data_IF_661993615157
#
_entry.id   IF_661993615157
#
_cell.length_a   1.000
_cell.length_b   1.000
_cell.length_c   1.000
_cell.angle_alpha   90.00
_cell.angle_beta   90.00
_cell.angle_gamma   90.00
#
_symmetry.space_group_name_H-M   'P 1'
#
loop_
_entity.id
_entity.type
_entity.pdbx_description
1 polymer ?
#
# COMPACT_ATOMS: atom_id res chain seq x y z
N UNK A 1 13.05 -3.38 -15.77
CA UNK A 1 13.67 -4.82 -14.54
C UNK A 1 15.02 -5.16 -15.03
N UNK A 2 16.05 -5.08 -16.61
CA UNK A 2 17.02 -5.02 -16.56
C UNK A 2 18.08 -3.36 -15.64
N UNK A 3 17.53 -3.03 -15.86
CA UNK A 3 18.12 -1.72 -14.93
C UNK A 3 18.46 -1.75 -13.16
N UNK A 4 18.33 -3.06 -12.37
CA UNK A 4 18.25 -3.28 -11.22
C UNK A 4 19.86 -4.11 -11.44
N UNK A 5 19.66 -5.05 -12.18
CA UNK A 5 20.69 -6.15 -12.40
C UNK A 5 22.11 -5.30 -12.65
N UNK A 6 22.21 -4.28 -13.58
CA UNK A 6 22.97 -3.34 -14.05
C UNK A 6 23.75 -2.53 -12.56
N UNK A 7 22.92 -2.30 -11.65
CA UNK A 7 23.75 -1.85 -9.93
C UNK A 7 23.95 -2.80 -9.38
N UNK A 8 24.02 -4.30 -9.72
CA UNK A 8 24.84 -5.13 -8.83
C UNK A 8 26.21 -5.74 -9.12
N UNK A 9 26.22 -5.09 -10.26
CA UNK A 9 28.10 -5.32 -11.17
C UNK A 9 28.86 -4.24 -10.70
N UNK A 10 28.90 -3.21 -10.04
CA UNK A 10 29.72 -2.77 -9.69
C UNK A 10 29.69 -1.40 -8.46
N UNK A 11 30.19 -2.25 -7.20
CA UNK A 11 31.12 -1.62 -6.21
C UNK A 11 30.91 -2.53 -5.38
N UNK A 12 32.75 -3.00 -4.94
CA UNK A 12 33.07 -3.68 -3.73
C UNK A 12 33.13 -2.79 -2.52
N UNK A 13 32.47 -3.62 -1.24
CA UNK A 13 33.02 -3.35 -0.11
C UNK A 13 32.09 -1.76 0.30
N UNK A 14 31.17 -2.99 1.44
CA UNK A 14 29.91 -1.96 2.17
C UNK A 14 29.51 -0.89 1.63
N UNK A 15 28.96 -0.36 0.28
CA UNK A 15 27.99 0.43 -0.58
C UNK A 15 26.76 -0.19 -0.57
N UNK A 16 26.88 -1.89 -0.68
CA UNK A 16 25.69 -2.81 -1.46
C UNK A 16 24.25 -2.10 -1.10
N UNK A 17 23.96 -2.25 -0.05
CA UNK A 17 23.16 -1.92 0.84
C UNK A 17 22.71 -0.49 1.03
N UNK A 18 23.19 0.51 1.01
CA UNK A 18 22.46 1.78 0.77
C UNK A 18 22.20 1.98 -0.68
N UNK A 19 22.61 1.60 -1.65
CA UNK A 19 21.90 1.93 -2.80
C UNK A 19 20.58 1.57 -3.33
N UNK A 20 20.18 0.14 -2.94
CA UNK A 20 19.13 -0.74 -2.82
C UNK A 20 18.05 0.12 -1.92
N UNK A 21 18.45 0.33 -0.74
CA UNK A 21 17.72 1.32 0.06
C UNK A 21 17.14 2.26 -0.23
N UNK A 22 18.22 3.74 -0.84
CA UNK A 22 18.08 4.59 -1.82
C UNK A 22 17.26 4.32 -2.66
N UNK A 23 17.41 3.46 -3.57
CA UNK A 23 16.42 3.19 -4.61
C UNK A 23 15.20 3.11 -4.08
N UNK A 24 14.49 2.24 -2.76
CA UNK A 24 13.40 1.40 -2.64
C UNK A 24 12.66 3.19 -2.09
N UNK A 25 13.49 3.99 -1.41
CA UNK A 25 13.07 5.29 -0.48
C UNK A 25 12.57 5.98 -2.23
N UNK A 26 13.33 5.82 -2.68
CA UNK A 26 12.49 6.70 -4.17
C UNK A 26 11.16 6.41 -4.41
N UNK A 27 11.48 4.53 -4.94
CA UNK A 27 9.98 3.88 -5.30
C UNK A 27 9.18 4.75 -4.34
N UNK A 28 8.94 4.64 -3.23
CA UNK A 28 8.13 5.17 -2.12
C UNK A 28 7.63 6.37 -2.16
N UNK A 29 8.75 7.41 -2.45
CA UNK A 29 7.97 8.55 -2.59
C UNK A 29 7.31 8.90 -3.86
N UNK A 30 7.38 8.34 -4.76
CA UNK A 30 7.11 8.66 -6.03
C UNK A 30 5.70 7.76 -6.13
N UNK A 31 5.37 6.84 -5.43
CA UNK A 31 4.54 6.16 -5.26
C UNK A 31 3.41 6.99 -4.29
N UNK A 32 3.84 7.68 -3.45
CA UNK A 32 3.11 8.70 -2.58
C UNK A 32 2.54 9.60 -3.83
N UNK A 33 3.57 10.29 -4.58
CA UNK A 33 2.77 11.17 -5.08
C UNK A 33 2.32 10.71 -6.23
N UNK A 34 1.87 9.68 -6.96
CA UNK A 34 1.07 8.77 -7.27
C UNK A 34 -0.64 8.69 -6.63
N UNK A 35 -0.50 8.48 -5.54
CA UNK A 35 -1.46 8.51 -4.74
C UNK A 35 -2.30 9.55 -3.95
N UNK A 36 -1.23 10.69 -3.70
CA UNK A 36 -1.91 12.22 -3.62
C UNK A 36 -2.83 12.63 -5.09
N UNK A 37 -1.60 12.50 -5.95
CA UNK A 37 -2.79 12.63 -7.80
C UNK A 37 -3.58 11.95 -7.68
N UNK A 38 -4.33 10.31 -7.59
CA UNK A 38 -4.92 9.84 -7.63
C UNK A 38 -5.95 10.12 -7.13
N UNK A 39 -5.89 10.73 -5.58
CA UNK A 39 -7.26 11.12 -4.74
C UNK A 39 -7.37 12.77 -5.13
N UNK A 40 -6.61 13.17 -5.63
CA UNK A 40 -6.93 14.96 -6.16
C UNK A 40 -7.87 14.92 -7.23
N UNK A 41 -7.28 14.00 -8.64
CA UNK A 41 -7.97 13.83 -9.60
C UNK A 41 -8.62 13.01 -10.22
N UNK A 42 -8.93 11.97 -9.26
CA UNK A 42 -10.14 10.59 -9.49
C UNK A 42 -9.34 10.16 -10.25
N UNK A 43 -7.78 9.46 -10.35
CA UNK A 43 -7.31 9.28 -11.81
C UNK A 43 -6.56 7.68 -11.02
N UNK A 44 -7.61 6.52 -11.82
CA UNK A 44 -7.45 5.34 -11.48
C UNK A 44 -5.25 4.90 -11.82
N UNK A 45 -5.23 5.57 -13.28
CA UNK A 45 -4.46 5.19 -13.78
C UNK A 45 -2.82 5.62 -12.62
N UNK A 46 -3.07 6.83 -12.21
CA UNK A 46 -2.53 6.68 -10.92
C UNK A 46 -2.10 6.33 -9.99
N UNK A 47 -3.40 5.99 -9.31
CA UNK A 47 -3.38 4.74 -8.53
C UNK A 47 -2.63 3.67 -8.98
N UNK A 48 -2.52 3.04 -9.95
CA UNK A 48 -1.70 1.49 -10.71
C UNK A 48 -0.53 1.70 -10.53
N UNK A 49 0.13 3.25 -11.15
CA UNK A 49 1.59 3.17 -10.93
C UNK A 49 1.99 3.51 -9.51
N UNK A 50 0.72 3.71 -8.39
CA UNK A 50 1.68 4.04 -7.15
C UNK A 50 2.00 2.54 -6.53
N UNK A 51 0.83 1.60 -7.20
CA UNK A 51 1.04 0.18 -6.46
C UNK A 51 2.61 -0.52 -7.08
N UNK A 52 2.53 0.07 -8.42
CA UNK A 52 3.66 -0.59 -8.96
C UNK A 52 4.95 -0.30 -8.72
N UNK A 53 5.22 0.90 -8.03
CA UNK A 53 6.10 1.78 -7.35
C UNK A 53 6.14 1.50 -5.94
N UNK A 54 5.28 1.15 -5.55
CA UNK A 54 5.10 0.15 -4.13
C UNK A 54 5.85 -1.32 -3.87
N UNK A 55 5.05 -1.94 -4.98
CA UNK A 55 5.67 -2.96 -5.73
C UNK A 55 7.14 -3.69 -5.62
N UNK A 56 7.60 -2.24 -6.56
CA UNK A 56 9.25 -2.04 -6.45
C UNK A 56 10.02 -1.68 -5.28
N UNK A 57 9.30 -1.06 -4.26
CA UNK A 57 10.02 -0.72 -3.25
C UNK A 57 10.11 -2.33 -2.37
N UNK A 58 8.62 -3.10 -2.28
CA UNK A 58 9.22 -3.74 -1.39
C UNK A 58 9.95 -5.06 -2.04
N UNK A 59 10.16 -5.04 -3.25
CA UNK A 59 11.16 -6.16 -3.85
C UNK A 59 12.49 -6.05 -2.72
N UNK A 60 13.06 -4.82 -2.46
CA UNK A 60 14.46 -4.69 -1.64
C UNK A 60 14.33 -4.75 0.02
N UNK A 61 12.42 -3.86 0.27
CA UNK A 61 12.36 -3.83 2.08
C UNK A 61 12.00 -5.02 2.05
N UNK A 62 12.12 -5.93 2.82
CA UNK A 62 11.36 -7.14 3.63
C UNK A 62 11.53 -7.02 4.48
N UNK A 63 10.26 -7.89 5.56
CA UNK A 63 9.63 -7.50 6.68
C UNK A 63 10.72 -8.39 7.35
N UNK A 64 11.33 -9.19 7.18
CA UNK A 64 12.71 -9.98 8.17
C UNK A 64 13.68 -9.15 8.47
N UNK A 65 14.15 -8.11 7.54
CA UNK A 65 14.83 -7.92 7.76
C UNK A 65 15.11 -5.80 8.14
N UNK A 66 13.96 -5.11 7.50
CA UNK A 66 13.47 -3.70 8.10
C UNK A 66 12.01 -3.44 7.94
N UNK A 67 11.52 -4.23 9.22
CA UNK A 67 9.74 -4.52 9.39
C UNK A 67 9.54 -3.30 9.35
N UNK A 68 9.77 -2.01 9.92
CA UNK A 68 9.21 -0.68 9.88
C UNK A 68 9.05 -0.08 8.37
N UNK A 69 9.95 -0.17 7.66
CA UNK A 69 10.58 0.49 5.59
C UNK A 69 9.45 -0.25 5.40
N UNK A 70 9.26 -1.75 5.32
CA UNK A 70 8.91 -3.12 4.95
C UNK A 70 6.74 -2.53 5.22
N UNK A 71 6.46 -2.31 6.57
CA UNK A 71 5.13 -1.88 7.01
C UNK A 71 4.63 -0.49 6.66
N UNK A 72 5.30 0.40 6.28
CA UNK A 72 4.82 1.61 6.05
C UNK A 72 5.03 1.65 4.24
N UNK A 73 5.64 0.95 4.03
CA UNK A 73 5.55 0.94 2.44
C UNK A 73 4.11 -0.39 2.39
N UNK A 74 4.06 -1.01 2.50
CA UNK A 74 2.96 -2.05 2.59
C UNK A 74 1.74 -1.58 2.90
N UNK A 75 1.14 -0.41 3.96
CA UNK A 75 0.19 0.49 4.55
C UNK A 75 0.06 1.30 3.20
N UNK A 76 1.21 2.11 2.92
CA UNK A 76 0.91 3.13 1.20
C UNK A 76 0.29 1.89 0.12
N UNK A 77 0.50 1.39 0.16
CA UNK A 77 0.28 -0.18 -0.93
C UNK A 77 -1.08 -0.48 -0.83
N UNK A 78 -1.49 -0.89 0.29
CA UNK A 78 -2.93 -0.95 1.07
C UNK A 78 -3.93 -0.05 0.79
N UNK A 79 -3.10 1.34 0.94
CA UNK A 79 -4.44 2.14 1.20
C UNK A 79 -4.66 2.90 -0.68
N UNK A 80 -3.73 2.51 -1.56
CA UNK A 80 -3.68 3.13 -2.74
C UNK A 80 -4.50 1.71 -3.54
N UNK A 81 -4.40 0.52 -3.08
CA UNK A 81 -5.21 -0.77 -3.95
C UNK A 81 -6.86 -0.40 -3.57
N UNK A 82 -7.04 0.02 -1.70
CA UNK A 82 -8.40 0.32 -1.35
C UNK A 82 -9.14 1.59 -2.01
N UNK A 83 -8.41 2.52 -2.71
CA UNK A 83 -8.47 3.87 -3.58
C UNK A 83 -9.00 3.51 -4.77
N UNK A 84 -8.32 2.14 -5.30
CA UNK A 84 -8.58 2.23 -6.88
C UNK A 84 -10.03 1.12 -6.57
N UNK A 85 -9.98 0.16 -6.06
CA UNK A 85 -11.34 -0.46 -5.77
C UNK A 85 -12.35 0.35 -5.40
N UNK A 86 -12.15 1.25 -4.84
CA UNK A 86 -13.60 2.22 -4.52
C UNK A 86 -14.02 3.22 -5.67
N UNK A 87 -13.15 3.71 -6.43
CA UNK A 87 -12.82 4.69 -7.25
C UNK A 87 -13.81 3.21 -8.44
N UNK A 88 -13.28 2.07 -8.77
CA UNK A 88 -13.28 0.88 -9.53
C UNK A 88 -15.19 0.18 -9.52
N UNK A 89 -15.50 0.23 -8.22
CA UNK A 89 -16.44 -0.46 -7.26
C UNK A 89 -16.10 -1.96 -7.42
N UNK A 90 -14.54 -2.43 -7.14
CA UNK A 90 -14.43 -3.31 -6.69
C UNK A 90 -14.01 -3.39 -5.49
N UNK A 91 -15.14 -4.16 -4.51
CA UNK A 91 -15.11 -4.25 -3.42
C UNK A 91 -13.93 -5.25 -3.02
N UNK A 92 -13.46 -6.37 -3.94
CA UNK A 92 -12.28 -7.15 -3.83
C UNK A 92 -10.79 -6.33 -3.63
N UNK A 93 -10.69 -5.26 -4.37
CA UNK A 93 -9.82 -4.41 -4.00
C UNK A 93 -9.52 -3.93 -3.04
N UNK A 94 -10.51 -3.38 -2.34
CA UNK A 94 -10.29 -2.79 -0.86
C UNK A 94 -10.26 -3.84 0.04
N UNK A 95 -10.77 -4.81 -0.32
CA UNK A 95 -10.65 -6.05 0.80
C UNK A 95 -8.92 -6.80 0.66
N UNK A 96 -8.46 -6.52 -0.79
CA UNK A 96 -7.36 -6.78 -0.34
C UNK A 96 -6.09 -5.62 -0.25
N UNK A 97 -6.63 -4.72 -0.31
CA UNK A 97 -5.63 -3.21 0.45
C UNK A 97 -5.75 -3.57 1.99
N UNK A 98 -6.80 -3.99 2.13
CA UNK A 98 -7.59 -4.00 4.30
C UNK A 98 -6.32 -5.23 4.33
N UNK A 99 -6.38 -6.34 3.93
CA UNK A 99 -5.47 -7.90 4.16
C UNK A 99 -3.82 -6.92 4.14
N UNK A 100 -3.44 -6.24 3.77
CA UNK A 100 -2.42 -5.82 3.32
C UNK A 100 -1.83 -5.12 4.64
N UNK A 101 -2.58 -4.00 4.87
CA UNK A 101 -2.51 -3.25 6.20
C UNK A 101 -3.07 -3.98 7.39
N UNK A 102 -3.62 -5.13 7.59
CA UNK A 102 -3.42 -5.92 8.48
C UNK A 102 -1.71 -6.14 8.70
N UNK A 103 -1.41 -7.21 7.93
CA UNK A 103 -0.23 -7.68 7.85
C UNK A 103 0.61 -6.96 8.14
N UNK A 104 0.92 -5.34 7.71
CA UNK A 104 1.75 -4.68 8.19
C UNK A 104 1.34 -3.95 9.19
N UNK A 105 0.03 -4.48 9.92
CA UNK A 105 0.26 -4.12 11.91
C UNK A 105 0.58 -5.76 12.60
N UNK A 106 0.26 -7.02 11.71
CA UNK A 106 1.00 -7.73 13.01
C UNK A 106 2.65 -8.24 12.43
N UNK A 107 3.35 -7.77 11.49
CA UNK A 107 4.58 -7.65 11.66
C UNK A 107 5.41 -6.86 12.64
N UNK A 108 4.27 -5.11 12.58
CA UNK A 108 4.85 -4.31 13.30
C UNK A 108 4.29 -4.77 15.10
N UNK A 109 3.65 -5.69 15.63
CA UNK A 109 2.95 -5.94 16.53
C UNK A 109 4.50 -7.22 17.03
N UNK A 110 4.75 -8.07 16.20
CA UNK A 110 5.97 -8.75 16.62
C UNK A 110 7.14 -7.93 16.91
N UNK A 111 7.40 -6.54 16.67
CA UNK A 111 8.65 -5.98 16.47
C UNK A 111 8.23 -5.57 18.19
N UNK A 112 8.96 -4.77 18.41
CA UNK A 112 9.32 -4.24 19.82
C UNK A 112 9.56 -2.39 18.83
N UNK A 113 8.64 -2.28 18.12
CA UNK A 113 8.49 -0.84 17.74
C UNK A 113 7.21 -0.02 18.15
N UNK A 114 7.51 1.04 18.65
CA UNK A 114 6.02 1.66 18.58
C UNK A 114 5.93 2.62 18.03
N UNK A 115 5.00 3.49 17.37
CA UNK A 115 4.54 4.74 16.76
C UNK A 115 3.83 4.33 15.25
N UNK A 116 4.07 3.51 14.87
CA UNK A 116 2.77 3.42 13.85
C UNK A 116 1.37 3.20 14.00
N UNK A 117 1.41 3.65 14.98
CA UNK A 117 -0.19 3.23 16.00
C UNK A 117 -1.25 4.30 15.06
N UNK A 118 -1.35 5.41 14.64
CA UNK A 118 -1.83 6.42 13.93
C UNK A 118 -1.72 6.36 12.79
N UNK A 119 -0.78 6.02 12.13
CA UNK A 119 -1.12 5.62 10.53
C UNK A 119 -2.15 4.31 10.75
N UNK A 120 -1.58 3.22 11.16
CA UNK A 120 -2.28 2.28 11.03
C UNK A 120 -3.89 2.65 11.03
N UNK A 121 -4.31 3.39 12.60
CA UNK A 121 -5.79 3.66 12.84
C UNK A 121 -6.55 4.55 11.60
N UNK A 122 -5.67 5.50 11.13
CA UNK A 122 -5.96 6.43 9.52
C UNK A 122 -6.17 5.20 8.91
N UNK A 123 -5.76 4.60 8.57
CA UNK A 123 -5.72 3.77 7.52
C UNK A 123 -7.14 2.73 7.74
N UNK A 124 -6.90 2.03 8.57
CA UNK A 124 -8.14 1.33 8.61
C UNK A 124 -9.55 2.11 8.99
N UNK A 125 -9.60 2.83 9.79
CA UNK A 125 -10.91 4.49 9.14
C UNK A 125 -10.87 4.72 7.78
N UNK A 126 -10.19 5.03 7.26
CA UNK A 126 -10.43 4.95 5.95
C UNK A 126 -10.95 3.86 5.45
N UNK A 127 -10.35 2.45 5.15
CA UNK A 127 -10.79 1.89 4.22
C UNK A 127 -12.29 1.44 5.01
N UNK A 128 -12.37 0.63 6.15
CA UNK A 128 -13.63 0.55 6.97
C UNK A 128 -14.79 1.42 5.85
N UNK A 129 -14.97 2.60 6.06
CA UNK A 129 -15.83 3.26 5.67
C UNK A 129 -16.08 3.24 4.00
N UNK A 130 -14.73 2.94 2.87
CA UNK A 130 -15.32 2.21 1.89
C UNK A 130 -15.70 0.83 1.72
N UNK A 131 -15.50 -0.01 2.82
CA UNK A 131 -16.70 -1.18 2.58
C UNK A 131 -17.56 -1.06 2.93
N UNK A 132 -18.04 -0.08 4.15
CA UNK A 132 -19.51 0.16 4.68
C UNK A 132 -20.39 0.79 3.59
N UNK A 133 -19.58 1.63 2.68
CA UNK A 133 -20.44 2.37 1.47
C UNK A 133 -20.55 1.14 0.37
N UNK A 134 -20.30 0.12 -0.10
CA UNK A 134 -20.42 -0.91 -0.39
C UNK A 134 -21.94 -1.92 0.13
N UNK A 135 -21.53 -2.22 1.57
CA UNK A 135 -22.81 -3.08 1.89
C UNK A 135 -24.12 -1.93 2.34
N UNK A 136 -23.43 -0.61 2.12
CA UNK A 136 -25.40 0.50 2.02
C UNK A 136 -25.75 0.37 0.54
N UNK A 137 -24.56 -0.22 -0.56
CA UNK A 137 -25.20 0.01 -1.59
C UNK A 137 -25.95 -1.50 -1.70
N UNK A 138 -25.59 -2.38 -1.29
CA UNK A 138 -25.54 -4.25 -1.38
C UNK A 138 -27.01 -4.08 -0.26
N UNK A 139 -27.26 -3.46 0.66
CA UNK A 139 -28.70 -3.62 0.95
C UNK A 139 -29.80 -2.48 0.66
N UNK A 140 -29.76 -1.79 -0.16
CA UNK A 140 -30.41 -0.67 -0.58
C UNK A 140 -30.97 -1.38 -1.91
N UNK A 141 -30.37 -2.15 -2.70
CA UNK A 141 -30.77 -3.18 -4.32
C UNK A 141 -31.21 -4.43 -3.53
N UNK A 142 -31.60 -4.39 -2.23
CA UNK A 142 -32.51 -5.48 -1.81
C UNK A 142 -33.92 -5.08 -1.77
N UNK A 143 -34.81 -5.66 -2.37
CA UNK A 143 -36.43 -4.76 -2.73
C UNK A 143 -37.26 -5.16 -1.42
N UNK A 144 -37.25 -4.10 -0.85
CA UNK A 144 -38.20 -4.10 0.43
C UNK A 144 -39.65 -5.37 0.12
N UNK A 145 -38.92 -6.25 0.88
CA UNK A 145 -40.13 -7.54 1.05
C UNK A 145 -41.36 -6.54 0.89
N UNK A 146 -42.01 -6.89 -0.30
CA UNK A 146 -43.71 -7.12 -0.42
C UNK A 146 -44.27 -7.72 0.48
N UNK A 147 -44.66 -7.40 1.28
CA UNK A 147 -46.28 -7.63 1.72
C UNK A 147 -46.47 -7.75 3.34
#
# INVERSE_FOLDING_TARGET
HEAIDTLEYASGGNSHDVVPTHWATMQQNLAVAYVMLGFLQSDAAALEKAIEAFDRALTVRRFDKVPIDWAQTAIGRGIARATLGDFRRDKTLVLAGRAEVEKARDVLAKSDVRGMDVALRIAFERIDRMLAGFEAAEGADSPAGGK
#
